data_IF_782913166246
#
_entry.id   IF_782913166246
#
_cell.length_a   1.000
_cell.length_b   1.000
_cell.length_c   1.000
_cell.angle_alpha   90.00
_cell.angle_beta   90.00
_cell.angle_gamma   90.00
#
_symmetry.space_group_name_H-M   'P 1'
#
loop_
_entity.id
_entity.type
_entity.pdbx_description
1 polymer ?
#
# COMPACT_ATOMS: atom_id res chain seq x y z
N UNK A 1 4.91 -10.51 -9.33
CA UNK A 1 3.79 -10.19 -9.17
C UNK A 1 3.07 -11.27 -9.71
N UNK A 2 1.94 -11.51 -8.81
CA UNK A 2 0.89 -12.56 -9.76
C UNK A 2 -0.37 -11.98 -10.32
N UNK A 3 -0.25 -11.47 -11.98
CA UNK A 3 -1.61 -10.13 -12.11
C UNK A 3 -3.54 -10.96 -11.46
N UNK A 4 -2.95 -12.34 -11.48
CA UNK A 4 -4.65 -12.44 -11.14
C UNK A 4 -4.97 -12.08 -9.36
N UNK A 5 -4.01 -12.28 -9.01
CA UNK A 5 -4.20 -12.22 -7.25
C UNK A 5 -4.56 -11.18 -6.57
N UNK A 6 -3.68 -9.97 -7.89
CA UNK A 6 -4.15 -8.39 -7.43
C UNK A 6 -5.83 -8.09 -8.67
N UNK A 7 -5.94 -8.65 -9.39
CA UNK A 7 -7.41 -8.70 -9.96
C UNK A 7 -8.59 -9.10 -8.89
N UNK A 8 -8.07 -10.43 -8.21
CA UNK A 8 -9.01 -10.63 -6.90
C UNK A 8 -9.33 -10.03 -5.97
N UNK A 9 -8.08 -9.30 -5.31
CA UNK A 9 -8.33 -8.83 -4.30
C UNK A 9 -9.13 -7.22 -4.92
N UNK A 10 -9.20 -6.73 -5.72
CA UNK A 10 -9.66 -5.51 -6.14
C UNK A 10 -11.54 -5.94 -6.94
N UNK A 11 -11.39 -7.56 -7.11
CA UNK A 11 -13.02 -7.13 -7.44
C UNK A 11 -13.44 -8.27 -5.72
N UNK A 12 -12.75 -8.73 -4.59
CA UNK A 12 -13.05 -8.87 -3.54
C UNK A 12 -13.34 -7.41 -2.57
N UNK A 13 -12.57 -6.38 -2.97
CA UNK A 13 -13.11 -5.15 -2.05
C UNK A 13 -14.52 -4.68 -3.14
N UNK A 14 -14.61 -4.59 -4.06
CA UNK A 14 -15.59 -4.04 -4.87
C UNK A 14 -16.86 -4.78 -4.49
N UNK A 15 -16.65 -5.99 -4.28
CA UNK A 15 -18.10 -6.88 -3.50
C UNK A 15 -17.80 -6.70 -2.42
N UNK A 16 -17.02 -6.47 -1.27
CA UNK A 16 -17.49 -5.77 -0.07
C UNK A 16 -17.85 -4.28 0.26
N UNK A 17 -17.75 -3.57 -0.72
CA UNK A 17 -17.75 -1.89 -1.12
C UNK A 17 -19.83 -2.27 -1.52
N UNK A 18 -20.01 -3.38 -2.87
CA UNK A 18 -21.56 -3.80 -2.79
C UNK A 18 -21.78 -3.74 -0.96
N UNK A 19 -21.77 -4.92 -0.21
CA UNK A 19 -22.56 -5.45 1.03
C UNK A 19 -22.00 -3.92 1.56
N UNK A 20 -21.36 -3.60 1.53
CA UNK A 20 -21.58 -2.23 3.11
C UNK A 20 -22.58 -0.95 2.29
N UNK A 21 -22.73 -0.91 0.77
CA UNK A 21 -23.93 -0.17 0.32
C UNK A 21 -24.98 -0.48 0.85
N UNK A 22 -25.36 -1.72 0.16
CA UNK A 22 -26.84 -2.52 0.67
C UNK A 22 -27.29 -2.19 2.16
N UNK A 23 -25.80 -2.94 3.33
CA UNK A 23 -26.31 -2.74 4.44
C UNK A 23 -26.72 -1.05 5.31
N UNK A 24 -25.64 0.03 4.59
CA UNK A 24 -26.33 0.92 4.50
C UNK A 24 -27.85 1.77 4.44
N UNK A 25 -28.09 0.93 3.21
CA UNK A 25 -29.05 1.51 2.96
C UNK A 25 -30.33 0.77 3.32
N UNK A 26 -29.99 -0.35 3.76
CA UNK A 26 -31.07 -1.72 4.77
C UNK A 26 -31.58 -0.92 5.87
N UNK A 27 -30.26 -0.26 6.47
CA UNK A 27 -30.32 -0.43 8.25
C UNK A 27 -30.80 1.44 8.37
N UNK A 28 -30.94 2.22 7.45
CA UNK A 28 -31.52 3.40 6.95
C UNK A 28 -29.77 4.42 7.70
N UNK A 29 -28.61 4.13 7.96
CA UNK A 29 -27.67 4.36 8.37
C UNK A 29 -27.24 6.05 8.12
N UNK A 30 -27.13 7.06 8.66
CA UNK A 30 -26.92 8.44 7.85
C UNK A 30 -25.38 8.66 8.08
N UNK A 31 -24.87 7.86 6.61
CA UNK A 31 -23.56 7.62 6.58
C UNK A 31 -23.41 7.73 4.83
N UNK A 32 -22.98 9.01 4.19
CA UNK A 32 -22.87 8.98 2.97
C UNK A 32 -21.93 7.65 2.28
N UNK A 33 -22.46 7.59 0.80
CA UNK A 33 -21.56 6.34 0.26
C UNK A 33 -21.02 6.96 -0.50
N UNK A 34 -19.53 6.21 -0.90
CA UNK A 34 -18.12 6.46 -1.08
C UNK A 34 -18.02 5.49 -2.22
N UNK A 35 -17.45 5.64 -3.45
CA UNK A 35 -17.42 4.39 -4.66
C UNK A 35 -15.95 3.76 -4.24
N UNK A 36 -15.21 4.64 -3.11
CA UNK A 36 -13.83 3.59 -2.64
C UNK A 36 -14.42 3.24 -1.23
N UNK A 37 -13.90 1.76 -1.20
CA UNK A 37 -13.96 1.05 -0.30
C UNK A 37 -13.19 1.32 1.33
N UNK A 38 -12.26 1.91 0.95
CA UNK A 38 -10.99 2.53 2.52
C UNK A 38 -12.05 3.77 2.46
N UNK A 39 -12.48 4.64 1.47
CA UNK A 39 -13.08 5.60 1.94
C UNK A 39 -14.58 5.18 2.60
N UNK A 40 -15.04 4.60 2.42
CA UNK A 40 -16.48 3.97 2.74
C UNK A 40 -16.32 3.63 4.13
N UNK A 41 -15.14 2.69 4.26
CA UNK A 41 -14.58 2.38 5.87
C UNK A 41 -14.52 3.71 6.62
N UNK A 42 -13.65 4.55 6.51
CA UNK A 42 -13.49 5.68 6.97
C UNK A 42 -14.46 6.63 7.34
N UNK A 43 -15.90 6.30 6.72
CA UNK A 43 -17.02 6.84 7.11
C UNK A 43 -17.88 6.36 7.91
N UNK A 44 -17.80 5.47 8.13
CA UNK A 44 -18.78 4.04 8.92
C UNK A 44 -18.05 4.08 9.99
N UNK A 45 -16.38 4.02 10.06
CA UNK A 45 -15.81 4.02 11.16
C UNK A 45 -16.18 5.72 11.80
N UNK A 46 -16.49 6.56 11.18
CA UNK A 46 -16.12 7.77 12.04
C UNK A 46 -17.85 7.99 12.24
N UNK A 47 -18.90 7.37 11.88
CA UNK A 47 -20.50 7.11 12.46
C UNK A 47 -20.39 6.58 14.24
N UNK A 48 -19.26 5.77 14.02
CA UNK A 48 -19.12 4.84 15.21
C UNK A 48 -18.61 5.70 16.47
N UNK A 49 -17.72 6.84 15.99
CA UNK A 49 -16.49 7.70 16.82
C UNK A 49 -15.59 7.02 16.77
N UNK A 50 -14.84 6.07 15.74
CA UNK A 50 -14.08 5.37 15.97
C UNK A 50 -12.37 5.94 14.96
N UNK A 51 -11.63 5.96 14.56
CA UNK A 51 -10.36 6.24 14.10
C UNK A 51 -9.39 4.81 13.71
N UNK A 52 -9.22 4.28 14.27
CA UNK A 52 -8.56 3.07 14.14
C UNK A 52 -8.09 2.11 12.93
N UNK A 53 -8.91 2.20 11.59
CA UNK A 53 -9.05 1.79 9.91
C UNK A 53 -8.65 3.01 9.48
N UNK A 54 -8.89 3.91 9.96
CA UNK A 54 -8.02 5.35 9.06
C UNK A 54 -6.83 5.95 9.71
N UNK A 55 -6.44 6.00 10.83
CA UNK A 55 -5.09 5.58 11.33
C UNK A 55 -4.21 4.78 10.99
N UNK A 56 -4.22 3.75 11.01
CA UNK A 56 -3.34 2.39 9.95
C UNK A 56 -3.49 2.66 8.22
N UNK A 57 -4.23 2.80 8.07
CA UNK A 57 -4.70 3.04 6.30
C UNK A 57 -3.17 4.41 6.33
N UNK A 58 -3.09 5.11 7.05
CA UNK A 58 -2.55 6.76 6.86
C UNK A 58 -1.40 5.93 7.08
N UNK A 59 -0.97 5.46 8.16
CA UNK A 59 0.49 4.73 8.79
C UNK A 59 0.85 3.67 7.41
N UNK A 60 0.10 2.96 6.71
CA UNK A 60 0.48 2.33 5.62
C UNK A 60 0.79 3.09 4.50
N UNK A 61 -0.37 4.20 4.40
CA UNK A 61 0.64 5.37 3.32
C UNK A 61 1.64 5.88 3.18
N UNK A 62 1.90 6.37 4.75
CA UNK A 62 3.60 7.31 5.14
C UNK A 62 4.53 5.71 4.95
N UNK A 63 4.24 4.79 4.80
CA UNK A 63 5.27 3.75 5.23
C UNK A 63 5.32 3.68 3.33
N UNK A 64 4.76 3.63 2.23
CA UNK A 64 4.68 3.47 0.88
C UNK A 64 5.24 4.59 0.63
N UNK A 65 4.86 6.19 1.21
CA UNK A 65 5.91 6.94 0.24
C UNK A 65 7.19 6.88 1.30
N UNK A 66 7.29 6.84 2.11
CA UNK A 66 8.81 6.89 2.64
C UNK A 66 9.76 5.83 1.78
N UNK A 67 9.34 4.48 1.57
CA UNK A 67 9.89 3.09 0.57
C UNK A 67 10.42 3.91 -0.24
N UNK A 68 9.59 4.75 -1.78
CA UNK A 68 9.54 5.39 -2.53
C UNK A 68 10.52 6.27 -2.64
N UNK A 69 10.70 7.34 -1.68
CA UNK A 69 11.58 8.07 -1.34
C UNK A 69 12.97 7.77 -1.25
N UNK A 70 13.20 6.44 -0.29
CA UNK A 70 14.40 5.94 0.19
C UNK A 70 14.85 5.42 -1.13
N UNK A 71 13.89 4.31 -2.21
CA UNK A 71 14.21 4.19 -3.11
C UNK A 71 15.20 4.88 -4.53
N UNK A 72 14.01 6.26 -4.44
CA UNK A 72 14.37 7.45 -5.07
C UNK A 72 15.97 7.24 -5.79
N UNK A 73 16.94 7.94 -4.64
CA UNK A 73 18.18 7.98 -4.78
C UNK A 73 19.13 7.10 -5.44
N UNK A 74 18.73 5.46 -5.38
CA UNK A 74 19.05 4.74 -5.48
C UNK A 74 18.80 4.99 -7.29
N UNK A 75 17.59 5.10 -7.89
CA UNK A 75 17.16 5.24 -9.31
C UNK A 75 17.93 6.54 -9.98
N UNK A 76 18.20 7.81 -8.91
CA UNK A 76 19.08 8.46 -9.94
C UNK A 76 20.49 8.40 -9.90
N UNK A 77 21.18 7.75 -9.28
CA UNK A 77 22.19 6.97 -9.48
C UNK A 77 22.50 6.16 -10.52
N UNK A 78 21.29 5.54 -10.69
CA UNK A 78 21.38 4.34 -12.33
C UNK A 78 21.05 5.33 -13.42
N UNK A 79 20.24 6.05 -13.75
CA UNK A 79 19.37 7.04 -14.50
C UNK A 79 21.00 7.95 -14.76
N UNK A 80 21.60 8.30 -13.96
CA UNK A 80 22.76 9.24 -14.16
C UNK A 80 23.86 8.58 -14.73
N UNK A 81 23.83 7.44 -14.61
CA UNK A 81 25.27 6.52 -15.08
C UNK A 81 24.70 6.01 -16.59
N UNK A 82 23.47 5.41 -16.45
CA UNK A 82 22.80 5.42 -17.87
C UNK A 82 22.54 6.61 -18.77
N UNK A 83 22.76 7.67 -18.81
CA UNK A 83 22.59 9.17 -19.10
C UNK A 83 23.86 9.22 -19.69
N UNK A 84 24.92 9.09 -19.06
CA UNK A 84 26.02 9.30 -18.94
C UNK A 84 26.79 8.13 -20.20
N UNK A 85 26.52 7.39 -19.61
CA UNK A 85 26.90 5.90 -20.35
C UNK A 85 26.71 6.04 -22.10
N UNK A 86 25.42 6.69 -21.86
CA UNK A 86 24.51 6.53 -23.67
C UNK A 86 25.22 7.75 -24.55
N UNK A 87 24.91 9.10 -23.89
CA UNK A 87 25.12 10.09 -24.53
C UNK A 87 26.61 11.22 -23.96
N UNK A 88 27.01 10.50 -23.06
CA UNK A 88 28.50 11.56 -22.97
C UNK A 88 29.78 10.47 -23.49
N UNK A 89 29.70 9.29 -22.44
CA UNK A 89 30.89 8.45 -23.09
C UNK A 89 30.35 7.07 -23.28
N UNK A 90 30.57 6.86 -24.48
CA UNK A 90 30.34 5.08 -25.21
C UNK A 90 31.32 4.36 -24.37
N UNK A 91 32.01 3.91 -24.02
CA UNK A 91 32.99 3.60 -23.68
C UNK A 91 32.92 3.50 -21.99
N UNK A 92 32.33 4.15 -21.36
CA UNK A 92 32.02 3.95 -20.06
C UNK A 92 31.63 2.73 -19.35
N UNK A 93 32.25 2.06 -18.84
CA UNK A 93 32.25 0.80 -17.90
C UNK A 93 31.50 1.33 -16.88
N UNK A 94 30.17 1.09 -16.93
CA UNK A 94 29.77 0.93 -15.35
C UNK A 94 29.92 -0.03 -14.63
N UNK A 95 30.02 -0.99 -14.77
CA UNK A 95 29.98 -1.81 -14.11
C UNK A 95 31.58 -2.27 -13.40
N UNK A 96 32.79 -1.47 -14.15
CA UNK A 96 34.07 -1.78 -13.62
C UNK A 96 33.69 -0.17 -12.65
N UNK A 97 33.16 0.82 -12.84
CA UNK A 97 32.92 2.23 -11.84
C UNK A 97 32.43 2.02 -10.72
N UNK A 98 31.28 0.79 -10.40
CA UNK A 98 31.13 0.33 -9.09
C UNK A 98 31.52 -0.31 -8.59
N UNK A 99 32.40 -0.93 -9.20
CA UNK A 99 33.58 -2.08 -8.78
C UNK A 99 34.87 -1.43 -7.81
N UNK A 100 34.97 -0.23 -8.65
CA UNK A 100 36.11 0.43 -7.82
C UNK A 100 35.61 1.56 -6.74
N UNK A 101 34.53 1.51 -6.61
CA UNK A 101 33.94 2.73 -5.71
C UNK A 101 33.05 1.85 -4.72
N UNK A 102 33.60 1.00 -3.39
CA UNK A 102 32.99 0.53 -2.51
C UNK A 102 32.30 0.61 -1.95
N UNK A 103 32.24 2.00 -1.40
CA UNK A 103 30.83 2.41 -1.25
C UNK A 103 29.73 2.60 -1.31
N UNK A 104 29.34 2.43 -2.67
CA UNK A 104 28.26 2.68 -3.99
C UNK A 104 27.76 1.27 -3.24
N UNK A 105 28.56 -0.27 -3.31
CA UNK A 105 27.59 -1.16 -3.22
C UNK A 105 27.08 -1.15 -1.78
N UNK A 106 27.61 -0.55 -0.95
CA UNK A 106 27.64 -0.08 0.36
C UNK A 106 26.51 0.11 0.97
N UNK A 107 26.16 1.25 0.23
CA UNK A 107 25.04 2.45 -0.07
C UNK A 107 24.02 1.57 -0.28
N UNK A 108 23.86 1.04 -1.81
CA UNK A 108 23.23 0.26 -2.32
C UNK A 108 22.34 -1.15 -1.16
N UNK A 109 23.66 -1.86 -0.54
CA UNK A 109 23.41 -2.82 0.70
C UNK A 109 22.03 -2.34 1.05
N UNK A 110 22.28 -1.27 2.39
CA UNK A 110 21.90 -0.48 3.27
C UNK A 110 20.08 0.21 2.87
N UNK A 111 20.55 0.33 1.66
CA UNK A 111 19.30 1.16 1.16
C UNK A 111 18.08 -0.15 1.07
N UNK A 112 18.68 -1.47 0.48
CA UNK A 112 17.88 -2.33 -0.16
C UNK A 112 17.60 -2.96 1.39
N UNK A 113 18.63 -3.11 2.09
CA UNK A 113 18.18 -3.14 4.18
C UNK A 113 16.80 -2.66 4.35
N UNK A 114 16.57 -1.45 4.36
CA UNK A 114 15.84 -0.50 4.90
C UNK A 114 14.52 -0.57 3.81
N UNK A 115 14.38 -0.84 2.88
CA UNK A 115 13.79 -1.10 1.68
C UNK A 115 12.65 -2.53 2.58
N UNK A 116 13.72 -3.23 2.23
CA UNK A 116 13.02 -4.41 2.99
C UNK A 116 12.32 -4.34 4.11
N UNK A 117 12.86 -3.86 5.51
CA UNK A 117 12.15 -3.58 6.27
C UNK A 117 10.61 -2.42 6.38
N UNK A 118 10.75 -1.71 5.58
CA UNK A 118 9.52 -1.62 5.28
C UNK A 118 8.59 -1.33 4.69
N UNK A 119 8.87 -2.97 3.54
CA UNK A 119 8.15 -3.66 3.04
C UNK A 119 7.31 -4.65 3.70
N UNK A 120 8.41 -5.74 4.73
CA UNK A 120 8.10 -6.03 5.59
C UNK A 120 6.84 -5.00 6.59
N UNK A 121 6.55 -3.84 7.05
CA UNK A 121 6.04 -3.06 7.77
C UNK A 121 4.85 -3.06 7.38
N UNK A 122 5.19 -2.51 6.42
CA UNK A 122 3.97 -2.38 5.49
C UNK A 122 3.06 -3.36 5.15
N UNK A 123 3.17 -4.61 4.74
CA UNK A 123 2.78 -6.06 4.91
C UNK A 123 1.69 -6.27 5.96
N UNK A 124 2.41 -5.86 7.46
CA UNK A 124 1.97 -5.85 8.52
C UNK A 124 0.84 -5.39 9.09
N UNK A 125 1.11 -4.08 8.27
CA UNK A 125 0.22 -2.74 8.91
C UNK A 125 -1.23 -3.48 7.62
N UNK A 126 -1.16 -3.42 6.38
CA UNK A 126 -2.14 -3.95 5.43
C UNK A 126 -2.75 -5.46 5.59
N UNK A 127 -1.81 -6.46 6.78
CA UNK A 127 -2.64 -7.40 7.15
C UNK A 127 -3.48 -7.20 8.66
N UNK A 128 -2.72 -6.34 9.06
CA UNK A 128 -3.82 -5.41 10.34
C UNK A 128 -5.26 -4.94 10.05
N UNK A 129 -4.75 -3.74 9.37
CA UNK A 129 -5.94 -3.56 8.57
C UNK A 129 -7.25 -3.93 7.98
N UNK A 130 -7.07 -5.42 7.26
CA UNK A 130 -8.15 -5.69 6.42
C UNK A 130 -8.46 -7.28 7.31
N UNK A 131 -7.27 -7.94 7.71
CA UNK A 131 -8.16 -9.23 8.41
C UNK A 131 -8.07 -8.51 9.88
N UNK A 132 -8.34 -7.87 10.70
CA UNK A 132 -8.46 -7.36 11.91
C UNK A 132 -9.01 -6.37 12.11
N UNK A 133 -8.69 -5.30 11.71
CA UNK A 133 -9.26 -3.78 12.24
C UNK A 133 -10.90 -3.70 11.22
N UNK A 134 -10.75 -4.01 9.84
CA UNK A 134 -11.71 -4.69 9.23
C UNK A 134 -12.87 -5.41 9.55
N UNK A 135 -12.89 -6.45 10.26
CA UNK A 135 -13.80 -7.71 10.57
C UNK A 135 -14.28 -6.87 11.40
N UNK A 136 -13.21 -6.29 12.74
CA UNK A 136 -14.10 -5.94 13.77
C UNK A 136 -15.21 -4.27 13.36
N UNK A 137 -14.63 -3.63 12.65
CA UNK A 137 -15.48 -2.57 12.10
C UNK A 137 -16.85 -2.83 11.51
N UNK A 138 -16.69 -4.23 10.95
CA UNK A 138 -18.07 -5.26 10.20
C UNK A 138 -18.60 -5.71 11.46
N UNK A 139 -18.54 -6.00 12.79
CA UNK A 139 -18.95 -6.63 13.89
C UNK A 139 -19.81 -5.30 14.52
N UNK A 140 -19.15 -4.36 14.72
CA UNK A 140 -19.25 -3.07 15.51
C UNK A 140 -20.20 -2.64 15.18
N UNK A 141 -20.94 -2.23 13.73
CA UNK A 141 -21.95 -1.80 12.82
C UNK A 141 -22.93 -2.99 12.28
N UNK A 142 -22.83 -4.34 13.12
CA UNK A 142 -24.14 -5.25 12.89
C UNK A 142 -24.35 -5.51 11.79
N UNK A 143 -23.05 -5.50 10.49
CA UNK A 143 -23.31 -5.92 9.24
C UNK A 143 -23.54 -7.49 8.99
N UNK A 144 -24.43 -8.21 9.12
CA UNK A 144 -24.84 -9.32 8.76
C UNK A 144 -24.54 -9.81 7.36
N UNK A 145 -24.08 -10.91 7.82
CA UNK A 145 -23.26 -11.63 5.90
C UNK A 145 -24.53 -11.52 5.89
N UNK A 146 -24.97 -11.31 4.40
CA UNK A 146 -26.22 -11.41 3.44
C UNK A 146 -26.11 -12.31 2.94
N UNK A 147 -26.78 -14.10 3.41
CA UNK A 147 -26.36 -15.23 2.99
C UNK A 147 -27.18 -14.89 1.41
N UNK A 148 -27.11 -15.35 0.55
CA UNK A 148 -28.13 -15.09 -0.70
C UNK A 148 -28.23 -16.45 -1.05
N UNK A 149 -29.48 -16.67 -0.25
CA UNK A 149 -30.43 -17.88 -0.85
C UNK A 149 -31.21 -17.74 -2.02
#
# INVERSE_FOLDING_TARGET
MNFGRILHETLEFSNELDILHKHITKNNLQVQKSDSFDKQCFLLERSIGEERFKSTHKKMSIVNIMSGIIAFPVLLVILAAYIYAKWINKNFDVFRFILNNPEIYIIAAVLLGITLILAMYHSILHKKLYYKIYPELKRKIVIEEITFE
#
